data_IF_094085791220
#
_entry.id   IF_094085791220
#
_cell.length_a   1.000
_cell.length_b   1.000
_cell.length_c   1.000
_cell.angle_alpha   90.00
_cell.angle_beta   90.00
_cell.angle_gamma   90.00
#
_symmetry.space_group_name_H-M   'P 1'
#
loop_
_entity.id
_entity.type
_entity.pdbx_description
1 polymer ?
#
# COMPACT_ATOMS: atom_id res chain seq x y z
N UNK A 1 -4.98 -10.29 33.92
CA UNK A 1 -4.14 -11.29 33.58
C UNK A 1 -4.27 -11.81 32.34
N UNK A 2 -4.55 -11.39 31.18
CA UNK A 2 -5.17 -12.11 29.94
C UNK A 2 -4.11 -12.73 28.92
N UNK A 3 -4.53 -14.69 29.24
CA UNK A 3 -3.46 -15.30 28.71
C UNK A 3 -3.06 -14.67 27.14
N UNK A 4 -2.39 -14.61 26.09
CA UNK A 4 -2.10 -14.38 24.57
C UNK A 4 -3.00 -15.59 24.20
N UNK A 5 -3.93 -15.36 23.25
CA UNK A 5 -4.61 -16.47 22.03
C UNK A 5 -3.20 -17.12 21.40
N UNK A 6 -3.09 -18.79 21.93
CA UNK A 6 -1.79 -19.54 20.75
C UNK A 6 -2.16 -18.95 19.40
N UNK A 7 -1.35 -18.42 18.82
CA UNK A 7 -1.38 -18.59 17.20
C UNK A 7 -0.76 -19.66 16.81
N UNK A 8 -2.34 -20.50 16.41
CA UNK A 8 -2.04 -21.59 15.52
C UNK A 8 -1.54 -20.80 14.12
N UNK A 9 -0.01 -21.35 13.63
CA UNK A 9 0.64 -21.24 12.65
C UNK A 9 -0.81 -21.60 11.47
N UNK A 10 -1.06 -20.97 10.87
CA UNK A 10 -2.07 -20.88 9.82
C UNK A 10 -1.51 -21.84 8.75
N UNK A 11 -1.45 -23.14 8.26
CA UNK A 11 -1.20 -23.33 6.82
C UNK A 11 -0.95 -22.37 5.63
N UNK A 12 -0.14 -22.50 5.55
CA UNK A 12 0.26 -21.64 4.44
C UNK A 12 -0.67 -21.75 3.33
N UNK A 13 -1.15 -20.63 2.48
CA UNK A 13 -1.72 -21.09 1.43
C UNK A 13 -1.44 -22.27 0.63
N UNK A 14 -1.64 -23.03 -0.02
CA UNK A 14 -1.39 -24.09 -1.14
C UNK A 14 -0.51 -23.88 -1.83
N UNK A 15 0.63 -23.76 -2.00
CA UNK A 15 1.55 -23.68 -2.68
C UNK A 15 1.79 -23.00 -4.19
N UNK A 16 2.19 -22.12 -4.01
CA UNK A 16 3.10 -21.01 -5.08
C UNK A 16 3.06 -22.07 -6.51
N UNK A 17 3.30 -22.80 -6.16
CA UNK A 17 3.44 -24.13 -7.48
C UNK A 17 2.09 -24.83 -8.03
N UNK A 18 1.22 -24.74 -7.08
CA UNK A 18 -0.32 -24.32 -8.47
C UNK A 18 -0.67 -23.37 -9.42
N UNK A 19 -0.31 -22.07 -9.09
CA UNK A 19 -0.90 -21.08 -9.84
C UNK A 19 0.47 -20.45 -10.92
N UNK A 20 1.93 -21.50 -10.48
CA UNK A 20 2.78 -21.21 -11.76
C UNK A 20 3.69 -19.95 -11.76
N UNK A 21 3.11 -18.91 -10.80
CA UNK A 21 3.89 -17.50 -10.22
C UNK A 21 5.20 -18.19 -9.69
N UNK A 22 6.46 -16.81 -10.03
CA UNK A 22 7.53 -17.23 -10.15
C UNK A 22 7.68 -16.49 -8.63
N UNK A 23 9.50 -16.82 -8.13
CA UNK A 23 9.90 -16.32 -7.65
C UNK A 23 10.13 -14.58 -7.64
N UNK A 24 10.55 -14.57 -8.94
CA UNK A 24 10.56 -13.11 -9.66
C UNK A 24 9.30 -12.38 -9.75
N UNK A 25 8.46 -13.25 -10.21
CA UNK A 25 6.72 -12.28 -10.52
C UNK A 25 6.51 -11.84 -9.02
N UNK A 26 6.53 -12.85 -7.89
CA UNK A 26 6.07 -12.67 -6.51
C UNK A 26 6.85 -11.36 -6.17
N UNK A 27 8.35 -11.42 -6.30
CA UNK A 27 8.82 -10.43 -5.78
C UNK A 27 8.33 -8.90 -6.20
N UNK A 28 8.02 -8.21 -6.98
CA UNK A 28 7.43 -7.22 -7.59
C UNK A 28 5.81 -7.39 -7.79
N UNK A 29 4.75 -8.32 -7.47
CA UNK A 29 3.47 -8.69 -7.03
C UNK A 29 3.03 -9.22 -5.86
N UNK A 30 1.89 -9.47 -5.84
CA UNK A 30 0.48 -8.44 -6.33
C UNK A 30 1.25 -6.85 -5.38
N UNK A 31 0.50 -5.63 -6.04
CA UNK A 31 1.02 -4.72 -5.49
C UNK A 31 -0.41 -4.45 -3.84
N UNK A 32 0.53 -3.67 -2.80
CA UNK A 32 -0.06 -3.03 -1.92
C UNK A 32 -1.02 -1.78 -2.82
N UNK A 33 -2.60 -1.85 -1.56
CA UNK A 33 -3.29 -1.09 -2.13
C UNK A 33 -3.90 0.35 -1.66
N UNK A 34 -4.39 1.18 -2.67
CA UNK A 34 -5.37 2.16 -1.77
C UNK A 34 -6.62 2.18 -2.60
N UNK A 35 -7.68 1.82 -1.70
CA UNK A 35 -9.31 1.21 -1.58
C UNK A 35 -10.18 2.72 -1.90
N UNK A 36 -10.73 2.70 -3.08
CA UNK A 36 -11.85 3.79 -2.18
C UNK A 36 -13.21 3.31 -1.60
N UNK A 37 -13.65 3.39 -1.12
CA UNK A 37 -14.67 2.92 0.31
C UNK A 37 -15.94 4.02 0.56
N UNK A 38 -17.20 3.99 -0.47
CA UNK A 38 -18.29 4.87 -0.07
C UNK A 38 -18.70 4.87 0.88
N UNK A 39 -18.71 5.54 2.18
CA UNK A 39 -19.66 5.20 3.59
C UNK A 39 -21.23 5.42 2.95
N UNK A 40 -21.19 6.48 2.14
CA UNK A 40 -22.92 7.31 1.93
C UNK A 40 -23.55 6.58 0.69
N UNK A 41 -22.82 4.88 0.00
CA UNK A 41 -23.70 4.45 -1.13
C UNK A 41 -24.28 3.56 -0.63
N UNK A 42 -25.53 3.16 -1.07
CA UNK A 42 -26.88 2.15 -0.26
C UNK A 42 -25.74 1.12 0.04
N UNK A 43 -26.60 0.44 0.89
CA UNK A 43 -26.37 -0.50 2.00
C UNK A 43 -26.30 -2.01 0.89
N UNK A 44 -27.02 -1.97 -0.51
CA UNK A 44 -26.85 -3.12 -0.95
C UNK A 44 -26.20 -3.36 -2.24
N UNK A 45 -24.92 -2.67 -2.35
CA UNK A 45 -23.68 -2.94 -3.14
C UNK A 45 -22.90 -3.64 -2.21
N UNK A 46 -22.56 -5.06 -2.55
CA UNK A 46 -22.00 -6.04 -2.21
C UNK A 46 -20.62 -6.05 -3.14
N UNK A 47 -19.84 -4.31 -2.57
CA UNK A 47 -18.45 -4.55 -2.95
C UNK A 47 -17.31 -5.40 -2.85
N UNK A 48 -16.74 -5.83 -3.89
CA UNK A 48 -16.02 -6.82 -3.71
C UNK A 48 -14.72 -6.04 -4.17
N UNK A 49 -13.41 -6.12 -3.25
CA UNK A 49 -12.36 -5.35 -3.98
C UNK A 49 -10.97 -6.19 -4.32
N UNK A 50 -11.35 -7.86 -4.55
CA UNK A 50 -10.32 -8.82 -5.06
C UNK A 50 -10.62 -9.75 -4.18
N UNK A 51 -9.99 -9.53 -2.95
CA UNK A 51 -9.53 -10.71 -1.98
C UNK A 51 -11.02 -12.17 -2.10
N UNK A 52 -10.44 -13.08 -1.90
CA UNK A 52 -9.32 -14.02 -1.95
C UNK A 52 -8.59 -14.23 -3.14
N UNK A 53 -9.93 -14.30 -4.46
CA UNK A 53 -9.18 -14.59 -5.63
C UNK A 53 -9.30 -13.85 -6.83
N UNK A 54 -9.02 -12.30 -6.77
CA UNK A 54 -8.19 -11.42 -7.46
C UNK A 54 -7.27 -10.48 -6.72
N UNK A 55 -6.34 -9.85 -7.11
CA UNK A 55 -5.35 -9.27 -6.69
C UNK A 55 -4.85 -8.32 -7.70
N UNK A 56 -4.28 -7.44 -7.41
CA UNK A 56 -3.77 -6.22 -7.75
C UNK A 56 -2.24 -6.29 -8.67
N UNK A 57 -1.95 -6.24 -10.10
CA UNK A 57 -0.65 -6.28 -10.71
C UNK A 57 0.05 -4.96 -10.36
N UNK A 58 1.50 -5.13 -10.02
CA UNK A 58 2.20 -3.87 -9.90
C UNK A 58 3.49 -3.96 -11.05
N UNK A 59 3.90 -4.68 -11.24
CA UNK A 59 5.01 -4.82 -12.02
C UNK A 59 4.37 -5.83 -13.33
N UNK A 60 4.17 -6.03 -14.57
CA UNK A 60 3.44 -6.94 -15.27
C UNK A 60 4.78 -7.55 -15.87
N UNK A 61 5.78 -6.81 -15.85
CA UNK A 61 7.42 -7.47 -16.24
C UNK A 61 8.04 -7.39 -15.15
N UNK A 62 7.63 -8.23 -14.20
CA UNK A 62 8.73 -8.30 -13.41
C UNK A 62 8.88 -9.83 -13.51
N UNK A 63 8.53 -10.39 -14.60
CA UNK A 63 8.79 -12.01 -14.78
C UNK A 63 8.46 -12.25 -16.60
N UNK A 64 9.54 -11.63 -17.59
CA UNK A 64 8.97 -11.70 -18.75
C UNK A 64 9.16 -13.00 -19.48
N UNK A 65 10.11 -13.83 -18.90
CA UNK A 65 9.89 -14.92 -19.22
C UNK A 65 8.82 -16.22 -18.59
N UNK A 66 7.99 -15.84 -18.09
CA UNK A 66 7.11 -16.57 -16.51
C UNK A 66 6.01 -16.69 -17.70
N UNK A 67 4.07 -16.26 -17.14
CA UNK A 67 3.29 -16.43 -17.58
C UNK A 67 3.30 -15.40 -18.73
N UNK A 68 3.02 -15.67 -19.72
CA UNK A 68 2.56 -14.52 -20.62
C UNK A 68 1.84 -14.01 -20.78
N UNK A 69 1.02 -14.14 -19.77
CA UNK A 69 -0.36 -13.63 -19.19
C UNK A 69 -0.95 -12.18 -19.22
N UNK A 70 0.37 -11.73 -18.05
CA UNK A 70 0.56 -10.72 -17.25
C UNK A 70 1.34 -9.67 -17.88
N UNK A 71 2.00 -9.76 -19.07
CA UNK A 71 2.18 -9.03 -20.11
C UNK A 71 1.25 -8.10 -20.79
N UNK A 72 -0.10 -8.36 -20.94
CA UNK A 72 -0.93 -7.82 -21.01
C UNK A 72 -1.63 -6.81 -19.92
N UNK A 73 -0.99 -6.76 -18.85
CA UNK A 73 -1.60 -6.45 -18.17
C UNK A 73 -1.34 -4.47 -17.63
N UNK A 74 -1.32 -3.65 -16.92
CA UNK A 74 -0.83 -2.54 -16.74
C UNK A 74 -1.44 -2.01 -15.11
N UNK A 75 0.09 -1.91 -14.47
CA UNK A 75 -0.01 -1.51 -12.55
C UNK A 75 -1.48 -0.97 -12.33
N UNK A 76 -2.39 -1.59 -11.61
CA UNK A 76 -3.30 -1.08 -10.84
C UNK A 76 -4.60 -2.23 -11.49
N UNK A 77 -4.37 -3.02 -12.53
CA UNK A 77 -5.40 -3.74 -13.06
C UNK A 77 -5.47 -5.09 -12.31
N UNK A 78 -6.55 -5.50 -12.14
CA UNK A 78 -6.59 -6.77 -11.10
C UNK A 78 -6.77 -8.29 -12.18
N UNK A 79 -6.19 -8.86 -11.39
CA UNK A 79 -5.82 -10.57 -11.94
C UNK A 79 -6.44 -11.52 -11.42
N UNK A 80 -6.59 -12.60 -11.77
CA UNK A 80 -6.94 -14.08 -10.78
C UNK A 80 -6.38 -14.44 -10.32
N UNK A 81 -6.27 -15.15 -9.02
CA UNK A 81 -5.95 -16.11 -8.61
C UNK A 81 -5.84 -17.86 -8.67
N UNK A 82 -7.29 -18.09 -9.83
CA UNK A 82 -7.36 -18.97 -9.90
C UNK A 82 -7.89 -19.92 -8.79
N UNK A 83 -8.25 -19.05 -7.83
CA UNK A 83 -8.44 -20.41 -6.41
C UNK A 83 -9.82 -20.76 -6.67
N UNK A 84 -11.16 -20.22 -7.26
CA UNK A 84 -12.17 -20.08 -8.06
C UNK A 84 -12.96 -20.42 -9.69
N UNK A 85 -12.67 -21.69 -10.32
CA UNK A 85 -12.75 -21.63 -11.51
C UNK A 85 -13.66 -20.64 -12.23
N UNK A 86 -14.52 -19.56 -11.80
CA UNK A 86 -15.74 -18.87 -12.28
C UNK A 86 -14.95 -17.92 -12.09
N UNK A 87 -13.66 -17.33 -11.42
CA UNK A 87 -13.05 -16.05 -11.34
C UNK A 87 -11.78 -15.69 -12.05
N UNK A 88 -11.75 -16.26 -13.04
CA UNK A 88 -11.12 -15.83 -13.82
C UNK A 88 -10.84 -14.28 -14.04
N UNK A 89 -9.42 -13.90 -14.93
CA UNK A 89 -9.05 -12.45 -15.39
C UNK A 89 -10.18 -11.88 -15.63
N UNK A 90 -10.92 -12.28 -16.70
CA UNK A 90 -12.30 -11.34 -17.23
C UNK A 90 -13.10 -11.12 -16.10
N UNK A 91 -13.31 -12.22 -15.05
CA UNK A 91 -14.14 -11.75 -13.84
C UNK A 91 -13.60 -10.59 -12.72
N UNK A 92 -12.05 -11.06 -13.19
CA UNK A 92 -11.77 -9.73 -11.55
C UNK A 92 -11.21 -8.54 -12.67
N UNK A 93 -11.38 -8.60 -13.48
CA UNK A 93 -11.61 -7.16 -14.75
C UNK A 93 -12.49 -6.32 -14.60
N UNK A 94 -14.27 -7.27 -14.52
CA UNK A 94 -15.31 -6.42 -14.95
C UNK A 94 -16.06 -5.71 -13.44
N UNK A 95 -16.07 -4.48 -13.91
CA UNK A 95 -16.39 -3.66 -12.42
C UNK A 95 -17.47 -4.19 -11.58
N UNK A 96 -18.73 -4.72 -12.25
CA UNK A 96 -19.51 -5.18 -12.10
C UNK A 96 -19.18 -6.17 -10.70
N UNK A 97 -18.21 -7.13 -11.05
CA UNK A 97 -17.74 -8.31 -9.94
C UNK A 97 -16.81 -7.88 -9.23
N UNK A 98 -16.02 -6.95 -9.67
CA UNK A 98 -14.81 -6.41 -8.47
C UNK A 98 -14.14 -5.07 -8.75
N UNK A 99 -13.57 -4.40 -7.60
CA UNK A 99 -14.07 -2.86 -7.83
C UNK A 99 -12.14 -2.80 -7.38
N UNK A 100 -11.28 -1.81 -8.53
CA UNK A 100 -9.87 -1.87 -8.75
C UNK A 100 -9.47 -0.96 -7.51
N UNK A 101 -8.17 -1.05 -7.08
CA UNK A 101 -7.70 0.23 -6.70
C UNK A 101 -8.06 1.88 -7.14
N UNK A 102 -7.54 2.05 -6.19
CA UNK A 102 -7.56 3.99 -6.74
C UNK A 102 -6.08 4.45 -7.23
N UNK A 103 -5.15 3.60 -6.31
CA UNK A 103 -4.11 3.46 -6.40
C UNK A 103 -3.36 2.64 -5.99
N UNK A 104 -2.17 1.52 -6.78
CA UNK A 104 -1.40 0.68 -6.56
C UNK A 104 0.41 1.31 -5.75
N UNK A 105 0.58 0.72 -5.05
CA UNK A 105 1.85 1.12 -4.30
C UNK A 105 3.01 -0.57 -4.60
N UNK A 106 4.42 -0.40 -4.18
CA UNK A 106 4.97 -1.02 -4.59
C UNK A 106 4.79 -2.48 -4.21
N UNK A 107 4.83 -3.90 -4.23
CA UNK A 107 4.54 -5.06 -4.04
C UNK A 107 5.82 -5.02 -2.46
N UNK A 108 5.05 -5.46 -1.35
CA UNK A 108 5.34 -5.39 -0.04
C UNK A 108 6.39 -4.34 0.46
N UNK A 109 5.35 -3.01 0.20
CA UNK A 109 5.18 -1.75 1.08
C UNK A 109 5.15 -1.85 2.38
N UNK A 110 4.03 -2.85 2.69
CA UNK A 110 3.20 -3.12 3.92
C UNK A 110 2.77 -1.49 4.12
N UNK A 111 1.44 -1.27 4.03
CA UNK A 111 1.07 -0.06 4.60
C UNK A 111 0.29 0.21 5.64
N UNK A 112 0.68 0.69 6.99
CA UNK A 112 -0.20 -0.08 8.05
C UNK A 112 -0.95 1.34 8.46
N UNK A 113 -0.95 2.93 8.04
CA UNK A 113 -1.80 3.35 8.39
C UNK A 113 -2.18 4.67 7.43
N UNK A 114 -2.63 5.54 7.19
CA UNK A 114 -3.13 6.16 6.18
C UNK A 114 -3.79 7.85 7.14
N UNK A 115 -2.88 9.15 6.58
CA UNK A 115 -4.09 10.07 7.38
C UNK A 115 -3.94 11.04 5.89
N UNK A 116 -4.76 12.01 6.27
CA UNK A 116 -4.89 13.46 5.16
C UNK A 116 -4.46 14.55 5.95
N UNK A 117 -3.66 15.36 5.34
CA UNK A 117 -3.35 16.67 5.73
C UNK A 117 -4.49 17.86 5.86
N UNK A 118 -4.83 18.40 7.08
CA UNK A 118 -5.62 19.40 6.37
C UNK A 118 -5.12 20.32 7.79
N UNK A 119 -4.40 21.20 7.18
CA UNK A 119 -3.81 22.34 8.00
C UNK A 119 -5.01 23.27 8.75
N UNK A 120 -4.55 23.66 10.35
CA UNK A 120 -5.74 23.86 10.84
C UNK A 120 -5.30 25.56 11.06
N UNK A 121 -6.19 26.50 11.79
CA UNK A 121 -5.48 28.29 11.49
C UNK A 121 -4.65 27.91 13.18
N UNK A 122 -4.40 27.17 13.91
CA UNK A 122 -3.57 26.88 14.66
C UNK A 122 -1.83 26.32 13.70
N UNK A 123 -1.55 25.92 12.29
CA UNK A 123 -0.78 25.63 12.04
C UNK A 123 0.63 27.08 12.12
N UNK A 124 1.74 26.12 12.88
CA UNK A 124 2.86 27.39 12.58
C UNK A 124 3.73 26.98 11.44
N UNK A 125 3.58 27.87 10.69
CA UNK A 125 4.09 27.93 9.48
C UNK A 125 6.10 27.39 9.01
N UNK A 126 6.05 27.80 10.16
CA UNK A 126 7.69 27.47 10.24
C UNK A 126 7.93 26.13 10.53
N UNK A 127 7.09 25.04 11.04
CA UNK A 127 7.08 24.00 11.42
C UNK A 127 6.40 22.86 10.81
N UNK A 128 4.88 23.36 10.48
CA UNK A 128 3.89 22.83 9.82
C UNK A 128 4.70 22.12 8.13
N UNK A 129 4.06 21.12 8.08
CA UNK A 129 3.96 20.56 6.03
C UNK A 129 3.45 21.68 5.71
N UNK A 130 3.89 21.91 4.39
CA UNK A 130 3.39 22.83 3.06
C UNK A 130 1.76 23.00 2.75
N UNK A 131 1.71 24.16 3.21
CA UNK A 131 -0.06 24.04 3.08
C UNK A 131 -0.53 24.09 1.75
N UNK A 132 0.70 24.08 0.39
CA UNK A 132 0.07 23.66 -0.37
C UNK A 132 -0.35 21.65 -0.73
N UNK A 133 -0.04 21.31 0.32
CA UNK A 133 -0.32 19.54 0.91
C UNK A 133 -1.62 19.77 1.18
N UNK A 134 -2.85 20.54 1.70
CA UNK A 134 -3.80 20.37 1.83
C UNK A 134 -4.85 19.41 1.43
N UNK A 135 -5.07 18.48 1.78
CA UNK A 135 -5.93 17.63 1.40
C UNK A 135 -5.06 16.29 0.82
N UNK A 136 -3.85 16.31 0.78
CA UNK A 136 -2.55 14.86 0.34
C UNK A 136 -3.25 13.81 1.61
N UNK A 137 -2.91 13.11 1.20
CA UNK A 137 -2.58 11.79 1.98
C UNK A 137 -1.26 11.26 2.65
N UNK A 138 -1.48 10.77 3.55
CA UNK A 138 0.09 10.22 3.65
C UNK A 138 0.47 9.07 4.36
N UNK A 139 1.24 7.99 4.22
CA UNK A 139 0.89 6.61 4.58
C UNK A 139 2.49 6.14 4.86
N UNK A 140 2.09 5.25 5.86
CA UNK A 140 3.32 4.32 6.28
C UNK A 140 3.51 3.24 5.85
N UNK A 141 4.68 2.80 5.59
CA UNK A 141 5.28 1.94 4.63
C UNK A 141 5.99 1.21 5.78
N UNK A 142 5.68 0.30 6.65
CA UNK A 142 5.96 -0.62 7.17
C UNK A 142 7.30 -1.57 7.46
N UNK A 143 7.72 -1.85 6.01
CA UNK A 143 8.67 -1.97 5.46
C UNK A 143 8.51 -3.69 4.64
N UNK A 144 8.89 -4.13 3.95
CA UNK A 144 8.51 -5.83 3.03
C UNK A 144 9.59 -6.95 4.14
N UNK A 145 9.27 -8.25 4.02
CA UNK A 145 9.64 -9.10 5.08
C UNK A 145 10.28 -9.93 3.97
N UNK A 146 9.58 -10.29 2.96
CA UNK A 146 9.73 -11.00 2.03
C UNK A 146 9.68 -10.96 0.41
N UNK A 147 10.83 -9.28 0.12
CA UNK A 147 11.37 -8.86 -1.15
C UNK A 147 12.58 -8.83 -0.98
N UNK A 148 13.34 -8.76 -2.28
CA UNK A 148 14.89 -8.91 -2.14
C UNK A 148 15.06 -7.66 -4.20
N UNK A 149 15.36 -6.30 -3.58
CA UNK A 149 15.98 -5.94 -2.11
C UNK A 149 14.61 -5.52 -1.71
N UNK A 150 15.23 -5.23 -0.30
CA UNK A 150 13.69 -4.78 0.76
C UNK A 150 13.50 -3.33 -0.35
N UNK A 151 11.98 -2.91 0.55
CA UNK A 151 11.19 -2.21 -0.10
C UNK A 151 10.47 -1.15 1.03
N UNK A 152 9.39 0.43 1.36
CA UNK A 152 9.02 0.37 2.25
C UNK A 152 10.13 1.28 2.89
N UNK A 153 9.69 0.87 4.42
CA UNK A 153 10.48 1.83 5.96
C UNK A 153 10.26 3.03 5.20
N UNK A 154 9.16 3.36 5.47
CA UNK A 154 9.38 4.94 5.07
C UNK A 154 8.12 5.71 5.00
N UNK A 155 7.90 7.06 5.13
CA UNK A 155 6.48 7.74 5.27
C UNK A 155 6.33 8.01 3.44
N UNK A 156 5.27 7.83 2.63
CA UNK A 156 5.13 8.77 1.95
C UNK A 156 3.98 9.69 1.95
N UNK A 157 3.67 10.84 0.70
CA UNK A 157 3.06 11.83 0.30
C UNK A 157 2.60 11.20 -0.73
N UNK A 158 1.13 11.24 -0.90
CA UNK A 158 -0.07 10.99 -2.00
C UNK A 158 -0.48 12.19 -2.62
N UNK A 159 -0.67 12.45 -3.46
CA UNK A 159 -1.41 13.94 -3.81
C UNK A 159 -2.78 13.93 -3.91
N UNK A 160 -3.63 14.56 -3.39
CA UNK A 160 -5.01 14.22 -3.87
C UNK A 160 -5.34 15.40 -4.59
N UNK A 161 -6.48 15.11 -5.24
CA UNK A 161 -7.65 16.19 -6.30
C UNK A 161 -8.87 16.03 -5.72
N UNK A 162 -9.25 16.79 -4.62
CA UNK A 162 -10.74 15.95 -3.98
C UNK A 162 -10.58 14.30 -3.72
N UNK A 163 -11.32 14.18 -4.11
CA UNK A 163 -11.48 12.26 -3.01
C UNK A 163 -10.79 11.24 -4.02
N UNK A 164 -9.59 11.70 -5.05
CA UNK A 164 -9.14 10.60 -5.95
C UNK A 164 -7.65 11.27 -5.64
N UNK A 165 -6.77 10.02 -5.87
CA UNK A 165 -5.69 10.16 -5.94
C UNK A 165 -5.14 11.33 -7.35
N UNK A 166 -4.02 11.83 -7.34
CA UNK A 166 -3.85 13.06 -8.55
C UNK A 166 -3.41 11.78 -9.21
N UNK A 167 -2.76 11.35 -9.41
CA UNK A 167 -2.15 10.50 -10.25
C UNK A 167 -3.24 9.32 -10.98
N UNK A 168 -3.05 8.86 -12.17
CA UNK A 168 -3.34 7.79 -12.80
C UNK A 168 -3.11 6.50 -11.99
N UNK A 169 -4.44 5.35 -11.98
CA UNK A 169 -4.62 4.25 -10.97
C UNK A 169 -3.31 3.24 -11.64
N UNK A 170 -3.09 3.87 -13.12
CA UNK A 170 -1.90 2.67 -13.64
C UNK A 170 -0.51 3.48 -13.04
N UNK A 171 -0.34 4.46 -12.31
CA UNK A 171 1.16 5.11 -12.27
C UNK A 171 1.71 4.34 -11.08
N UNK A 172 3.28 3.79 -11.06
CA UNK A 172 3.60 3.44 -10.39
C UNK A 172 5.02 4.59 -9.68
N UNK A 173 4.43 5.98 -10.21
CA UNK A 173 5.18 7.18 -9.53
C UNK A 173 4.28 8.61 -8.74
N UNK A 174 3.55 8.26 -8.69
CA UNK A 174 2.20 8.56 -7.86
C UNK A 174 1.83 9.31 -6.28
N UNK A 175 2.97 8.09 -5.59
CA UNK A 175 3.59 9.05 -4.52
C UNK A 175 4.87 9.12 -4.27
N UNK A 176 5.64 9.80 -3.27
CA UNK A 176 6.99 10.64 -2.80
C UNK A 176 7.07 10.14 -1.42
N UNK A 177 8.16 9.76 -0.68
CA UNK A 177 9.01 9.39 -0.01
C UNK A 177 9.36 10.76 0.64
N UNK A 178 8.98 11.35 2.11
CA UNK A 178 9.11 12.32 2.92
C UNK A 178 10.33 11.95 3.69
N UNK A 179 10.58 10.75 4.13
CA UNK A 179 11.49 9.75 5.00
C UNK A 179 11.31 8.14 4.91
N UNK A 180 12.69 7.63 4.49
CA UNK A 180 12.50 6.88 3.91
C UNK A 180 13.99 6.32 5.07
N UNK A 181 14.05 4.92 5.13
CA UNK A 181 15.43 4.41 6.01
C UNK A 181 16.60 3.99 4.36
N UNK A 182 17.95 5.12 5.08
CA UNK A 182 19.13 5.41 4.03
C UNK A 182 19.43 4.21 3.35
N UNK A 183 19.84 2.76 3.83
CA UNK A 183 20.20 2.21 3.46
C UNK A 183 19.17 0.26 3.37
N UNK A 184 18.46 0.56 2.38
CA UNK A 184 17.51 -0.21 2.63
C UNK A 184 18.35 -1.84 2.78
N UNK A 185 19.04 -2.33 1.95
CA UNK A 185 19.81 -3.24 2.22
C UNK A 185 20.09 -4.24 4.24
N UNK A 186 20.01 -2.64 4.87
CA UNK A 186 20.63 -2.93 6.35
C UNK A 186 18.68 -3.46 7.05
N UNK A 187 17.68 -3.45 6.18
CA UNK A 187 16.58 -3.91 6.60
C UNK A 187 16.42 -5.14 6.33
N UNK A 188 15.12 -5.56 7.84
CA UNK A 188 14.54 -4.89 8.49
C UNK A 188 15.57 -4.60 9.78
N UNK A 189 16.78 -4.46 9.81
CA UNK A 189 17.62 -4.66 11.00
C UNK A 189 17.34 -3.62 11.42
N UNK A 190 18.47 -2.48 11.53
CA UNK A 190 18.22 -1.08 11.57
C UNK A 190 17.12 -0.15 11.29
N UNK A 191 16.29 -0.78 10.57
CA UNK A 191 15.50 0.48 9.83
C UNK A 191 14.51 0.63 10.93
N UNK A 192 13.80 2.08 10.51
CA UNK A 192 12.91 2.56 11.20
C UNK A 192 11.14 1.49 10.53
N UNK A 193 10.50 1.09 10.89
CA UNK A 193 9.25 0.46 10.31
C UNK A 193 8.04 1.55 11.00
N UNK A 194 7.44 2.21 10.54
CA UNK A 194 6.38 3.50 10.38
C UNK A 194 5.22 2.50 10.62
N UNK A 195 4.56 2.81 11.60
CA UNK A 195 3.16 1.91 11.98
C UNK A 195 2.03 3.00 12.25
N UNK A 196 2.35 4.19 12.90
CA UNK A 196 1.00 4.76 13.02
C UNK A 196 1.47 6.35 13.06
N UNK A 197 0.23 7.07 12.35
CA UNK A 197 0.62 8.35 12.07
C UNK A 197 -0.43 9.75 12.33
N UNK A 198 -0.23 10.86 12.70
CA UNK A 198 -0.89 11.97 13.65
C UNK A 198 -0.24 13.23 13.16
N UNK A 199 -1.50 13.80 12.86
CA UNK A 199 -1.02 15.50 12.61
C UNK A 199 -1.12 16.23 13.94
N UNK A 200 -0.54 17.02 14.33
CA UNK A 200 -0.54 17.86 15.51
C UNK A 200 -1.58 19.01 14.89
N UNK A 201 -1.86 19.32 15.89
CA UNK A 201 -2.60 21.27 15.42
C UNK A 201 -1.28 22.26 14.80
N UNK A 202 -0.04 22.27 15.06
CA UNK A 202 0.68 22.97 14.48
C UNK A 202 1.18 22.91 13.28
N UNK A 203 0.57 21.23 12.54
CA UNK A 203 0.88 21.04 11.57
C UNK A 203 1.70 20.19 11.07
N UNK A 204 2.75 19.64 12.14
CA UNK A 204 3.64 18.37 12.41
C UNK A 204 2.90 17.02 11.92
N UNK A 205 3.79 16.02 11.55
CA UNK A 205 3.33 14.65 11.27
C UNK A 205 4.22 13.89 12.05
N UNK A 206 3.59 13.22 13.24
CA UNK A 206 3.97 12.51 14.09
C UNK A 206 4.31 11.05 13.61
N UNK A 207 4.87 9.71 13.58
CA UNK A 207 5.25 8.78 13.77
C UNK A 207 5.41 7.76 14.04
N UNK A 208 4.47 6.72 14.20
CA UNK A 208 4.97 5.73 15.50
C UNK A 208 6.46 4.75 14.90
N UNK A 209 7.23 3.97 15.00
CA UNK A 209 7.85 2.54 14.81
C UNK A 209 8.20 1.83 15.80
N UNK A 210 7.40 0.76 15.87
CA UNK A 210 6.91 -0.51 16.78
C UNK A 210 8.22 -1.60 17.48
N UNK A 211 9.09 -1.41 15.97
CA UNK A 211 10.22 -2.47 15.99
C UNK A 211 11.49 -2.02 16.88
N UNK A 212 11.71 -0.28 16.08
CA UNK A 212 12.63 0.39 17.12
C UNK A 212 12.43 0.53 18.56
N UNK A 213 10.69 1.16 18.43
CA UNK A 213 10.53 1.83 19.86
C UNK A 213 10.83 3.55 19.73
N UNK A 214 10.68 3.75 18.27
CA UNK A 214 10.88 5.21 18.43
C UNK A 214 9.09 6.04 18.10
N UNK A 215 9.10 7.68 18.42
CA UNK A 215 7.89 8.21 17.90
C UNK A 215 9.35 9.38 17.47
N UNK A 216 8.76 9.86 16.11
CA UNK A 216 9.75 10.60 15.76
C UNK A 216 8.41 11.45 14.55
N UNK A 217 8.89 13.01 14.65
CA UNK A 217 8.16 14.48 14.08
C UNK A 217 8.69 14.47 12.40
N UNK A 218 8.00 14.47 11.57
CA UNK A 218 8.09 15.16 10.10
C UNK A 218 7.43 16.20 10.17
N UNK A 219 8.65 17.37 9.99
CA UNK A 219 8.24 18.53 10.10
C UNK A 219 9.29 19.58 8.47
N UNK A 220 8.55 20.95 7.98
CA UNK A 220 9.10 21.89 8.10
C UNK A 220 10.91 22.00 8.33
N UNK A 221 12.05 22.35 7.37
CA UNK A 221 13.01 22.84 8.15
C UNK A 221 13.04 24.24 7.66
N UNK A 222 13.44 25.21 8.44
CA UNK A 222 13.55 26.82 7.71
C UNK A 222 14.72 26.30 7.72
#
# INVERSE_FOLDING_TARGET
>A
LIRPPTISRGRLIRSTHSLGLTAAFVNDNPADELEFVDLAAPPATNRFYGFPDCTTIWDPAADPQGDPRFLDFHTGEQFSLQLEPQRDDAWCQQPRNNVPPRMSFQAHSVPLDLKFFLPTKQSNLNVSLPLAWSGDAFVSFHGSFDRTPPTGYGVVRVPFNGLQPASSPSSTAGYFFLAQATDLDACPGTCIRPVGLAFADDGRLFVSSDSSGELFVISAEN
#
